data_IF_669055132167
#
_entry.id   IF_669055132167
#
_cell.length_a   1.000
_cell.length_b   1.000
_cell.length_c   1.000
_cell.angle_alpha   90.00
_cell.angle_beta   90.00
_cell.angle_gamma   90.00
#
_symmetry.space_group_name_H-M   'P 1'
#
loop_
_entity.id
_entity.type
_entity.pdbx_description
1 polymer ?
#
# COMPACT_ATOMS: atom_id res chain seq x y z
N UNK A 1 10.61 44.19 19.05
CA UNK A 1 9.75 43.73 17.84
C UNK A 1 10.26 42.66 17.48
N UNK A 2 9.10 41.88 17.67
CA UNK A 2 8.81 40.16 17.46
C UNK A 2 8.67 39.86 15.93
N UNK A 3 9.69 38.89 15.57
CA UNK A 3 9.86 38.38 13.64
C UNK A 3 8.51 37.50 14.30
N UNK A 4 7.59 37.48 13.38
CA UNK A 4 6.09 36.55 13.11
C UNK A 4 6.49 35.73 11.82
N UNK A 5 7.69 34.76 12.42
CA UNK A 5 8.11 34.23 10.87
C UNK A 5 6.57 33.61 10.14
N UNK A 6 6.24 34.10 9.13
CA UNK A 6 5.03 33.45 8.48
C UNK A 6 5.27 31.94 7.28
N UNK A 7 5.99 31.37 7.92
CA UNK A 7 5.91 30.01 7.64
C UNK A 7 4.68 29.20 7.62
N UNK A 8 3.89 29.74 7.46
CA UNK A 8 2.48 29.27 7.45
C UNK A 8 1.70 28.62 5.27
N UNK A 9 2.50 27.31 4.82
CA UNK A 9 1.51 26.96 4.14
C UNK A 9 1.48 26.72 3.10
N UNK A 10 2.66 26.36 2.55
CA UNK A 10 3.17 25.51 1.22
C UNK A 10 1.66 24.41 1.17
N UNK A 11 0.88 24.53 0.63
CA UNK A 11 -0.64 23.41 0.51
C UNK A 11 0.54 21.97 0.23
N UNK A 12 0.07 20.89 0.53
CA UNK A 12 0.73 19.23 0.22
C UNK A 12 0.70 19.34 -0.91
N UNK A 13 1.70 19.72 -2.16
CA UNK A 13 1.93 19.17 -3.40
C UNK A 13 1.53 17.70 -3.84
N UNK A 14 0.32 17.02 -3.61
CA UNK A 14 0.49 15.70 -4.02
C UNK A 14 1.28 15.65 -5.31
N UNK A 15 2.18 14.85 -5.75
CA UNK A 15 2.71 14.42 -6.92
C UNK A 15 2.01 13.45 -7.54
N UNK A 16 1.92 13.32 -8.88
CA UNK A 16 1.27 12.12 -9.66
C UNK A 16 1.89 10.40 -8.98
N UNK A 17 3.18 10.42 -8.26
CA UNK A 17 3.68 9.09 -8.02
C UNK A 17 2.41 8.91 -6.80
N UNK A 18 2.08 10.04 -5.65
CA UNK A 18 1.59 9.59 -4.66
C UNK A 18 0.21 9.12 -4.63
N UNK A 19 -0.77 10.04 -6.19
CA UNK A 19 -2.01 9.02 -6.13
C UNK A 19 -1.51 7.53 -7.23
N UNK A 20 -0.56 7.09 -7.35
CA UNK A 20 -0.17 6.23 -8.00
C UNK A 20 0.02 5.21 -7.16
N UNK A 21 1.05 5.29 -6.33
CA UNK A 21 0.60 4.90 -4.98
C UNK A 21 -0.08 4.21 -4.04
N UNK A 22 -1.25 5.24 -4.04
CA UNK A 22 -2.56 5.26 -3.52
C UNK A 22 -3.35 4.49 -4.23
N UNK A 23 -3.09 4.31 -5.43
CA UNK A 23 -4.04 3.29 -6.51
C UNK A 23 -3.82 2.04 -6.58
N UNK A 24 -2.16 1.83 -6.60
CA UNK A 24 -1.15 0.81 -6.25
C UNK A 24 -2.18 -0.40 -5.06
N UNK A 25 -2.39 0.78 -3.73
CA UNK A 25 -2.51 0.03 -2.37
C UNK A 25 -3.93 -0.21 -2.31
N UNK A 26 -4.57 0.44 -3.02
CA UNK A 26 -6.07 -0.31 -3.15
C UNK A 26 -6.36 -1.14 -3.94
N UNK A 27 -5.67 -1.74 -5.09
CA UNK A 27 -5.97 -2.48 -6.15
C UNK A 27 -5.06 -3.55 -5.50
N UNK A 28 -4.49 -3.41 -4.25
CA UNK A 28 -3.24 -4.75 -3.53
C UNK A 28 -4.53 -4.93 -2.69
N UNK A 29 -4.93 -4.42 -1.97
CA UNK A 29 -6.58 -4.74 -0.94
C UNK A 29 -6.97 -5.30 -1.39
N UNK A 30 -7.69 -4.95 -2.51
CA UNK A 30 -8.98 -5.82 -3.36
C UNK A 30 -8.77 -6.90 -3.92
N UNK A 31 -7.56 -6.69 -4.47
CA UNK A 31 -6.54 -8.37 -4.83
C UNK A 31 -6.35 -9.58 -3.71
N UNK A 32 -6.08 -8.84 -2.55
CA UNK A 32 -6.02 -10.09 -1.53
C UNK A 32 -7.49 -10.36 -0.92
N UNK A 33 -8.43 -9.83 -0.68
CA UNK A 33 -9.67 -10.02 -0.81
C UNK A 33 -10.28 -10.76 -1.81
N UNK A 34 -10.01 -10.52 -3.30
CA UNK A 34 -10.70 -10.92 -4.54
C UNK A 34 -9.86 -12.74 -3.96
N UNK A 35 -8.52 -12.79 -3.86
CA UNK A 35 -7.65 -14.14 -3.85
C UNK A 35 -8.48 -14.92 -2.38
N UNK A 36 -8.64 -13.98 -1.13
CA UNK A 36 -9.36 -14.91 -0.26
C UNK A 36 -10.60 -15.26 -0.26
N UNK A 37 -11.49 -14.98 -1.29
CA UNK A 37 -12.63 -15.76 -1.86
C UNK A 37 -12.42 -16.62 -3.07
N UNK A 38 -12.02 -16.56 -4.16
CA UNK A 38 -11.44 -17.68 -4.93
C UNK A 38 -10.37 -18.72 -4.65
N UNK A 39 -9.81 -18.49 -3.89
CA UNK A 39 -8.52 -19.56 -3.36
C UNK A 39 -8.92 -20.91 -2.60
N UNK A 40 -10.04 -20.34 -1.93
CA UNK A 40 -10.41 -20.99 -0.62
C UNK A 40 -11.49 -21.68 -0.97
N UNK A 41 -12.23 -22.95 -0.02
CA UNK A 41 -13.43 -23.46 -0.24
C UNK A 41 -14.44 -22.38 0.90
N UNK A 42 -15.68 -22.77 0.36
CA UNK A 42 -16.94 -21.56 0.66
C UNK A 42 -17.22 -21.26 2.00
N UNK A 43 -16.64 -22.08 3.30
CA UNK A 43 -16.68 -22.25 4.63
C UNK A 43 -15.55 -21.00 5.12
N UNK A 44 -14.27 -21.19 4.45
CA UNK A 44 -13.30 -20.44 4.57
C UNK A 44 -13.10 -19.36 3.83
N UNK A 45 -12.99 -19.37 2.64
CA UNK A 45 -14.07 -17.76 1.88
C UNK A 45 -14.49 -16.75 2.42
N UNK A 46 -15.40 -16.62 3.00
CA UNK A 46 -15.23 -15.38 4.01
C UNK A 46 -14.20 -15.17 4.67
N UNK A 47 -13.55 -15.88 5.64
CA UNK A 47 -12.80 -15.67 6.81
C UNK A 47 -11.60 -15.07 5.97
N UNK A 48 -11.37 -15.88 4.60
CA UNK A 48 -10.02 -15.04 4.27
C UNK A 48 -10.77 -13.90 3.53
N UNK A 49 -11.36 -13.88 3.07
CA UNK A 49 -11.75 -12.69 1.84
C UNK A 49 -12.42 -11.77 2.26
N UNK A 50 -12.58 -11.28 3.52
CA UNK A 50 -12.94 -10.59 4.57
C UNK A 50 -11.61 -10.37 5.49
N UNK A 51 -11.18 -11.09 6.11
CA UNK A 51 -10.66 -11.27 7.11
C UNK A 51 -8.89 -11.00 6.57
N UNK A 52 -8.09 -11.25 5.13
CA UNK A 52 -6.67 -11.08 4.71
C UNK A 52 -7.04 -9.38 4.50
N UNK A 53 -7.79 -8.98 3.52
CA UNK A 53 -8.45 -7.48 3.45
C UNK A 53 -8.51 -6.49 4.37
N UNK A 54 -8.70 -6.83 5.75
CA UNK A 54 -9.53 -6.40 6.88
C UNK A 54 -7.61 -6.26 7.94
N UNK A 55 -7.36 -7.04 7.69
CA UNK A 55 -5.64 -7.42 8.38
C UNK A 55 -4.73 -6.07 7.60
N UNK A 56 -4.63 -6.19 6.04
CA UNK A 56 -4.27 -5.62 5.29
C UNK A 56 -4.47 -3.91 5.52
N UNK A 57 -5.43 -3.37 5.61
CA UNK A 57 -6.26 -2.25 5.95
C UNK A 57 -5.59 -1.50 7.53
N UNK A 58 -6.08 -2.82 8.41
CA UNK A 58 -5.46 -2.46 9.68
C UNK A 58 -3.79 -2.15 9.72
N UNK A 59 -3.22 -2.79 8.92
CA UNK A 59 -1.77 -2.65 8.42
C UNK A 59 -1.66 -1.24 8.31
N UNK A 60 -2.24 -1.22 7.10
CA UNK A 60 -2.06 0.43 6.49
C UNK A 60 -2.30 1.77 7.34
N UNK A 61 -3.43 0.99 8.00
CA UNK A 61 -4.26 2.02 9.14
C UNK A 61 -3.02 2.59 10.26
N UNK A 62 -2.57 1.50 10.86
CA UNK A 62 -1.64 1.74 12.13
C UNK A 62 -0.29 2.14 11.37
N UNK A 63 0.57 2.25 10.08
CA UNK A 63 1.83 2.76 9.64
C UNK A 63 1.80 3.30 8.43
N UNK A 64 0.76 3.26 7.86
CA UNK A 64 0.65 4.14 6.71
C UNK A 64 -0.07 5.27 6.64
N UNK A 65 -1.14 5.52 7.52
CA UNK A 65 -2.45 6.36 7.47
C UNK A 65 -1.39 7.49 7.78
N UNK A 66 -2.26 8.68 7.15
CA UNK A 66 -2.07 10.15 7.46
C UNK A 66 -1.95 10.42 9.13
N UNK A 67 -3.10 9.59 9.78
CA UNK A 67 -2.48 10.01 11.48
C UNK A 67 -1.82 8.26 11.89
N UNK A 68 -1.01 7.72 11.18
CA UNK A 68 -0.38 6.38 11.81
C UNK A 68 -0.43 6.38 13.10
N UNK A 69 -0.91 5.46 13.81
CA UNK A 69 -0.98 5.42 15.19
C UNK A 69 0.81 5.42 15.54
N UNK A 70 1.70 4.04 14.92
CA UNK A 70 3.18 4.01 14.84
C UNK A 70 3.65 5.00 14.11
N UNK A 71 5.17 6.00 14.54
CA UNK A 71 5.70 6.89 13.94
C UNK A 71 6.87 5.96 13.33
N UNK A 72 7.11 5.35 12.07
CA UNK A 72 7.66 4.84 11.79
C UNK A 72 8.46 5.74 10.93
N UNK A 73 10.00 5.33 10.79
CA UNK A 73 10.49 6.19 9.52
C UNK A 73 10.17 5.90 8.45
N UNK A 74 10.98 6.34 7.34
CA UNK A 74 10.47 5.47 5.80
C UNK A 74 10.59 4.45 5.17
N UNK A 75 11.88 3.68 5.97
CA UNK A 75 12.07 2.28 5.99
C UNK A 75 10.97 1.63 6.63
N UNK A 76 10.33 1.64 7.63
CA UNK A 76 9.01 0.80 8.56
C UNK A 76 7.82 1.08 7.21
N UNK A 77 7.68 2.07 6.63
CA UNK A 77 6.99 2.38 6.15
C UNK A 77 6.64 1.67 4.28
N UNK A 78 8.11 1.46 3.93
CA UNK A 78 8.14 0.95 2.44
C UNK A 78 8.39 -0.71 2.63
N UNK A 79 8.67 -1.09 4.03
CA UNK A 79 8.44 -2.29 4.65
C UNK A 79 7.05 -3.08 4.63
N UNK A 80 6.24 -2.16 5.38
CA UNK A 80 4.81 -2.49 5.04
C UNK A 80 3.90 -2.74 4.26
N UNK A 81 4.63 -1.38 2.86
CA UNK A 81 4.39 -1.36 1.34
C UNK A 81 4.43 -2.56 0.65
N UNK A 82 6.10 -3.25 0.64
CA UNK A 82 6.16 -4.00 0.46
C UNK A 82 6.03 -5.16 0.67
N UNK A 83 5.32 -6.01 2.09
CA UNK A 83 4.60 -6.90 2.31
C UNK A 83 3.13 -6.82 1.71
N UNK A 84 2.24 -5.35 1.94
CA UNK A 84 1.09 -5.47 1.00
C UNK A 84 1.23 -5.99 -0.28
N UNK A 85 1.95 -4.83 -0.97
CA UNK A 85 2.21 -5.06 -2.68
C UNK A 85 2.75 -6.63 -2.65
N UNK A 86 3.78 -7.03 -2.45
CA UNK A 86 3.99 -8.35 -2.11
C UNK A 86 2.99 -9.36 -2.46
N UNK A 87 2.05 -9.22 -1.49
CA UNK A 87 1.14 -10.46 -0.94
C UNK A 87 -0.15 -10.43 -1.87
N UNK A 88 -0.12 -9.27 -2.30
CA UNK A 88 -0.86 -8.89 -3.64
C UNK A 88 -0.86 -9.63 -4.90
N UNK A 89 0.68 -9.17 -5.14
CA UNK A 89 1.59 -9.49 -6.42
C UNK A 89 1.11 -11.77 -6.06
N UNK A 90 1.60 -12.50 -5.26
CA UNK A 90 1.03 -13.57 -4.78
C UNK A 90 0.22 -13.73 -4.97
N UNK A 91 -0.67 -13.07 -4.62
CA UNK A 91 -2.28 -13.59 -4.36
C UNK A 91 -2.82 -14.01 -5.90
N UNK A 92 -2.23 -12.82 -6.98
CA UNK A 92 -2.33 -13.27 -8.72
C UNK A 92 -1.67 -14.45 -8.75
N UNK A 93 -0.63 -14.45 -8.68
CA UNK A 93 -0.06 -16.15 -9.42
C UNK A 93 -0.44 -16.94 -8.85
N UNK A 94 -1.27 -17.75 -7.56
CA UNK A 94 -1.76 -18.41 -6.85
C UNK A 94 -2.92 -18.59 -7.61
N UNK A 95 -3.70 -17.32 -7.89
CA UNK A 95 -5.14 -17.56 -8.99
C UNK A 95 -4.61 -17.75 -10.78
N UNK A 96 -3.21 -18.07 -10.63
CA UNK A 96 -2.87 -18.52 -12.25
C UNK A 96 -2.69 -17.26 -13.26
N UNK A 97 -3.45 -15.61 -12.64
CA UNK A 97 -3.07 -14.70 -13.51
C UNK A 97 -1.74 -13.98 -13.38
N UNK A 98 -0.91 -14.65 -14.12
CA UNK A 98 0.83 -14.37 -14.11
C UNK A 98 0.67 -12.83 -14.91
N UNK A 99 -0.17 -12.42 -15.80
CA UNK A 99 0.42 -10.96 -16.55
C UNK A 99 -0.33 -10.23 -15.73
N UNK A 100 -1.13 -10.49 -14.50
CA UNK A 100 -1.66 -9.30 -14.06
C UNK A 100 -0.09 -8.84 -12.80
N UNK A 101 -0.09 -10.52 -12.20
CA UNK A 101 1.47 -10.41 -10.95
C UNK A 101 2.06 -9.50 -11.44
N UNK A 102 2.97 -9.91 -12.69
CA UNK A 102 3.50 -9.15 -13.51
C UNK A 102 3.69 -7.67 -13.60
N UNK A 103 2.86 -7.02 -14.47
CA UNK A 103 2.01 -6.34 -14.14
C UNK A 103 2.50 -5.22 -13.20
N UNK A 104 1.43 -5.78 -11.71
CA UNK A 104 1.40 -4.54 -10.79
C UNK A 104 2.70 -4.55 -9.90
N UNK A 105 2.95 -6.09 -9.82
CA UNK A 105 4.21 -6.43 -9.22
C UNK A 105 6.16 -4.91 -9.98
N UNK A 106 5.65 -4.90 -11.29
CA UNK A 106 6.16 -3.90 -12.25
C UNK A 106 5.98 -2.22 -11.55
N UNK A 107 4.86 -1.74 -11.75
CA UNK A 107 4.20 -0.74 -11.52
C UNK A 107 4.48 -0.17 -9.52
N UNK A 108 4.26 -1.64 -8.55
CA UNK A 108 4.66 -1.32 -7.52
C UNK A 108 6.31 -1.28 -7.09
N UNK A 109 7.32 -2.02 -7.89
CA UNK A 109 8.30 -1.45 -7.49
C UNK A 109 8.97 -0.15 -7.92
N UNK A 110 8.55 0.02 -9.22
CA UNK A 110 8.83 1.63 -10.25
C UNK A 110 8.36 2.54 -8.94
N UNK A 111 6.58 2.35 -8.51
CA UNK A 111 6.53 3.39 -7.85
C UNK A 111 7.12 3.73 -6.35
N UNK A 112 7.46 2.69 -5.88
CA UNK A 112 8.10 2.22 -4.82
C UNK A 112 9.56 3.13 -4.42
N UNK A 113 10.65 2.50 -6.20
CA UNK A 113 11.60 3.47 -5.95
C UNK A 113 11.90 4.97 -6.36
N UNK A 114 10.74 5.66 -6.74
CA UNK A 114 10.52 6.46 -7.48
C UNK A 114 9.79 7.50 -6.07
N UNK A 115 9.73 6.66 -5.01
CA UNK A 115 9.26 7.19 -3.71
C UNK A 115 10.38 7.31 -2.43
N UNK A 116 10.58 6.09 -2.60
CA UNK A 116 12.09 5.86 -1.59
C UNK A 116 13.23 7.49 -1.94
N UNK A 117 13.46 7.09 -3.22
CA UNK A 117 14.34 8.38 -3.71
C UNK A 117 13.61 9.93 -2.88
N UNK A 118 12.65 10.07 -2.86
CA UNK A 118 12.47 11.21 -2.32
C UNK A 118 11.91 11.28 -0.88
N UNK A 119 12.29 10.52 -0.05
CA UNK A 119 11.89 10.69 1.38
C UNK A 119 13.69 10.70 1.82
N UNK A 120 14.80 9.94 0.70
CA UNK A 120 16.04 9.91 1.22
C UNK A 120 16.92 11.33 0.87
N UNK A 121 16.24 12.02 0.23
CA UNK A 121 16.78 13.57 -0.29
C UNK A 121 16.66 14.42 0.20
#
# INVERSE_FOLDING_TARGET
MAVVNTDQGAPPRFGPNDVLRFLLELFAFFSIGLWGFLAWPPLWNWAFGIGAPLFAIVLWGLFRSPRAVFHLDAFGKALVEIVIMGSAALAWLVIGQWIVAALFGILAVVSGIISGRKEFA
#
